data_IF_520468454210
#
_entry.id   IF_520468454210
#
_cell.length_a   1.000
_cell.length_b   1.000
_cell.length_c   1.000
_cell.angle_alpha   90.00
_cell.angle_beta   90.00
_cell.angle_gamma   90.00
#
_symmetry.space_group_name_H-M   'P 1'
#
loop_
_entity.id
_entity.type
_entity.pdbx_description
1 polymer ?
#
# COMPACT_ATOMS: atom_id res chain seq x y z
N UNK A 1 11.62 -9.96 -8.14
CA UNK A 1 10.16 -9.73 -7.50
C UNK A 1 9.61 -8.97 -8.18
N UNK A 2 7.86 -9.43 -8.16
CA UNK A 2 6.90 -9.15 -7.83
C UNK A 2 6.00 -7.84 -7.02
N UNK A 3 6.20 -6.93 -7.27
CA UNK A 3 5.97 -5.76 -5.94
C UNK A 3 4.54 -4.79 -6.52
N UNK A 4 3.90 -5.04 -5.69
CA UNK A 4 2.82 -4.15 -5.45
C UNK A 4 2.76 -3.08 -4.79
N UNK A 5 2.80 -2.22 -5.10
CA UNK A 5 3.07 -0.62 -4.63
C UNK A 5 1.47 -0.01 -3.94
N UNK A 6 0.66 -0.17 -3.02
CA UNK A 6 -0.71 0.42 -2.93
C UNK A 6 -0.15 2.23 -2.39
N UNK A 7 -0.74 2.89 -3.75
CA UNK A 7 -0.37 4.23 -2.89
C UNK A 7 0.68 5.30 -4.41
N UNK A 8 0.90 3.92 -5.29
CA UNK A 8 1.90 3.95 -6.10
C UNK A 8 1.83 5.14 -7.14
N UNK A 9 0.74 5.89 -7.40
CA UNK A 9 0.38 7.23 -7.90
C UNK A 9 0.88 7.99 -7.66
N UNK A 10 0.74 8.19 -5.70
CA UNK A 10 1.85 9.80 -4.97
C UNK A 10 3.07 9.76 -5.02
N UNK A 11 3.54 10.89 -4.48
CA UNK A 11 4.65 11.40 -4.26
C UNK A 11 5.59 10.51 -4.37
N UNK A 12 5.88 9.67 -3.00
CA UNK A 12 6.67 8.49 -2.55
C UNK A 12 6.22 7.34 -3.74
N UNK A 13 5.51 7.12 -3.88
CA UNK A 13 5.19 5.91 -5.00
C UNK A 13 5.96 5.84 -6.30
N UNK A 14 5.45 7.17 -6.75
CA UNK A 14 6.05 7.18 -7.74
C UNK A 14 7.56 6.84 -8.22
N UNK A 15 8.36 7.73 -7.09
CA UNK A 15 10.14 7.92 -7.21
C UNK A 15 10.34 6.07 -6.70
N UNK A 16 9.65 5.63 -5.68
CA UNK A 16 10.08 4.50 -5.33
C UNK A 16 9.80 3.69 -6.20
N UNK A 17 9.05 3.77 -7.49
CA UNK A 17 8.71 2.53 -8.27
C UNK A 17 9.82 2.83 -9.30
N UNK A 18 10.04 3.85 -9.97
CA UNK A 18 11.38 4.66 -10.47
C UNK A 18 12.53 3.53 -10.51
N UNK A 19 13.12 4.14 -8.70
CA UNK A 19 13.80 3.18 -8.04
C UNK A 19 13.88 1.36 -8.63
N UNK A 20 12.94 0.87 -7.40
CA UNK A 20 12.34 -0.70 -8.15
C UNK A 20 12.87 -1.00 -9.81
N UNK A 21 11.60 -0.73 -10.20
CA UNK A 21 12.43 -0.81 -12.12
C UNK A 21 13.40 -0.92 -12.68
N UNK A 22 14.78 0.03 -11.86
CA UNK A 22 15.89 0.19 -12.14
C UNK A 22 16.49 -0.82 -11.47
N UNK A 23 15.94 -1.79 -10.50
CA UNK A 23 16.79 -2.48 -10.16
C UNK A 23 16.09 -3.58 -10.12
N UNK A 24 15.60 -3.91 -11.16
CA UNK A 24 15.17 -5.04 -12.07
C UNK A 24 13.90 -5.79 -11.47
N UNK A 25 13.32 -5.02 -10.45
CA UNK A 25 11.95 -6.06 -9.85
C UNK A 25 10.78 -5.42 -11.30
N UNK A 26 9.67 -6.36 -10.76
CA UNK A 26 8.25 -5.94 -11.36
C UNK A 26 7.66 -5.50 -10.95
N UNK A 27 7.14 -4.54 -11.25
CA UNK A 27 5.67 -3.51 -10.20
C UNK A 27 4.20 -3.64 -10.45
N UNK A 28 3.47 -4.08 -9.95
CA UNK A 28 2.22 -3.47 -10.00
C UNK A 28 1.58 -2.24 -9.20
N UNK A 29 0.44 -1.29 -9.63
CA UNK A 29 0.32 -0.09 -8.38
C UNK A 29 -1.09 -0.28 -8.20
N UNK A 30 -1.71 -0.25 -6.99
CA UNK A 30 -2.81 -0.39 -6.06
C UNK A 30 -3.25 0.92 -6.44
N UNK A 31 -4.21 1.05 -7.10
CA UNK A 31 -5.23 2.68 -6.29
C UNK A 31 -6.22 2.37 -7.36
N UNK A 32 -7.00 3.31 -6.54
CA UNK A 32 -8.71 3.61 -7.20
C UNK A 32 -8.71 3.38 -8.62
N UNK A 33 -8.04 3.94 -9.17
CA UNK A 33 -7.78 4.53 -10.41
C UNK A 33 -7.78 2.50 -11.58
N UNK A 34 -7.25 2.22 -10.65
CA UNK A 34 -6.79 0.44 -11.03
C UNK A 34 -7.79 -0.55 -10.46
N UNK A 35 -8.75 0.24 -10.27
CA UNK A 35 -9.71 -0.80 -9.10
C UNK A 35 -9.56 -1.41 -7.74
N UNK A 36 -8.33 -0.49 -7.24
CA UNK A 36 -7.97 -1.20 -6.10
C UNK A 36 -8.11 -0.14 -4.49
N UNK A 37 -9.00 -0.48 -3.99
CA UNK A 37 -9.40 0.50 -2.90
C UNK A 37 -9.12 -0.29 -1.50
N UNK A 38 -8.44 0.37 -0.95
CA UNK A 38 -7.69 -0.36 0.69
C UNK A 38 -8.48 0.50 2.24
N UNK A 39 -9.57 1.27 1.57
CA UNK A 39 -10.40 2.03 2.46
C UNK A 39 -11.44 0.92 2.56
N UNK A 40 -11.77 0.47 1.42
CA UNK A 40 -13.06 -0.83 1.52
C UNK A 40 -12.78 -1.85 1.10
N UNK A 41 -11.12 -2.34 0.82
CA UNK A 41 -11.01 -3.63 0.94
C UNK A 41 -11.00 -4.09 -0.94
N UNK A 42 -11.75 -3.58 -1.62
CA UNK A 42 -12.39 -3.63 -2.99
C UNK A 42 -10.78 -3.65 -3.90
N UNK A 43 -10.85 -4.72 -4.38
CA UNK A 43 -9.80 -5.43 -5.52
C UNK A 43 -8.64 -5.92 -4.92
N UNK A 44 -8.23 -5.50 -3.38
CA UNK A 44 -6.80 -6.00 -2.64
C UNK A 44 -6.80 -7.43 -3.28
N UNK A 45 -7.16 -8.34 -3.12
CA UNK A 45 -6.96 -10.14 -2.59
C UNK A 45 -6.75 -9.83 -4.35
N UNK A 46 -7.04 -9.72 -5.67
CA UNK A 46 -6.75 -9.53 -7.07
C UNK A 46 -5.41 -9.28 -7.14
N UNK A 47 -5.35 -8.02 -6.93
CA UNK A 47 -3.88 -6.90 -6.97
C UNK A 47 -2.78 -7.56 -6.34
N UNK A 48 -3.04 -7.78 -4.95
CA UNK A 48 -2.31 -8.88 -4.47
C UNK A 48 -1.81 -10.41 -4.71
N UNK A 49 -2.35 -11.35 -5.33
CA UNK A 49 -2.15 -12.37 -6.09
C UNK A 49 -1.17 -12.39 -6.75
N UNK A 50 0.27 -13.67 -6.91
CA UNK A 50 1.07 -13.49 -7.24
C UNK A 50 2.23 -12.46 -6.68
N UNK A 51 1.49 -11.24 -5.66
CA UNK A 51 2.90 -10.30 -5.37
C UNK A 51 3.90 -10.91 -4.15
N UNK A 52 5.21 -10.93 -4.40
CA UNK A 52 5.98 -11.58 -3.63
C UNK A 52 6.00 -10.40 -2.12
N UNK A 53 5.70 -9.25 -2.21
CA UNK A 53 6.00 -7.72 -1.68
C UNK A 53 4.86 -6.93 -1.73
N UNK A 54 4.15 -6.58 -1.13
CA UNK A 54 3.57 -5.21 -0.92
C UNK A 54 3.93 -4.27 0.30
N UNK A 55 4.21 -3.17 -0.73
CA UNK A 55 4.21 -1.66 -0.32
C UNK A 55 3.59 -0.15 -0.09
N UNK A 56 2.71 -0.33 1.31
CA UNK A 56 2.31 0.81 1.68
C UNK A 56 2.73 1.87 1.36
N UNK A 57 2.23 2.76 1.13
CA UNK A 57 2.43 4.07 0.77
C UNK A 57 1.69 5.33 0.98
N UNK A 58 0.58 4.79 1.57
CA UNK A 58 -0.37 5.16 1.45
C UNK A 58 -0.52 6.67 2.45
N UNK A 59 -1.32 7.85 1.82
CA UNK A 59 -1.58 9.22 2.38
C UNK A 59 -2.81 9.69 2.67
N UNK A 60 -3.10 10.31 4.08
CA UNK A 60 -4.23 10.28 3.67
C UNK A 60 -4.39 12.41 4.14
N UNK A 61 -5.71 12.93 3.75
CA UNK A 61 -5.75 13.95 3.86
C UNK A 61 -6.43 15.16 5.43
N UNK A 62 -7.20 13.82 6.12
CA UNK A 62 -7.30 13.75 7.46
C UNK A 62 -6.15 14.55 8.69
N UNK A 63 -6.68 15.30 9.01
CA UNK A 63 -5.88 16.39 9.72
C UNK A 63 -6.03 16.39 11.17
N UNK A 64 -7.89 15.34 11.32
CA UNK A 64 -7.70 15.38 12.86
C UNK A 64 -6.69 13.96 13.40
N UNK A 65 -6.27 13.56 14.31
CA UNK A 65 -5.64 12.88 14.81
C UNK A 65 -6.56 11.14 14.76
N UNK A 66 -7.47 11.48 15.33
CA UNK A 66 -8.16 10.06 15.39
C UNK A 66 -9.18 9.38 13.97
N UNK A 67 -9.45 10.44 13.29
CA UNK A 67 -9.54 10.24 11.90
C UNK A 67 -8.45 9.69 11.03
N UNK A 68 -7.29 10.56 11.08
CA UNK A 68 -6.06 9.52 10.53
C UNK A 68 -5.50 8.48 11.49
N UNK A 69 -5.72 8.20 11.97
CA UNK A 69 -5.21 7.10 13.05
C UNK A 69 -6.30 5.92 12.54
N UNK A 70 -7.53 5.83 12.25
CA UNK A 70 -8.49 5.48 11.96
C UNK A 70 -8.50 4.55 10.79
N UNK A 71 -8.15 5.90 9.55
CA UNK A 71 -7.84 5.69 8.18
C UNK A 71 -6.33 4.54 8.04
N UNK A 72 -5.55 4.79 8.87
CA UNK A 72 -3.83 4.51 8.40
C UNK A 72 -4.12 2.67 9.38
N UNK A 73 -5.01 2.41 10.02
CA UNK A 73 -5.14 1.14 10.91
C UNK A 73 -6.19 0.64 9.95
N UNK A 74 -6.92 1.08 9.75
CA UNK A 74 -8.36 0.37 8.61
C UNK A 74 -8.05 -0.26 7.11
N UNK A 75 -6.92 0.39 6.72
CA UNK A 75 -6.21 0.53 5.73
C UNK A 75 -5.73 -0.21 5.77
N UNK A 76 -4.07 -0.82 6.59
CA UNK A 76 -3.06 -1.49 7.31
C UNK A 76 -4.16 -3.07 7.30
N UNK A 77 -5.03 -2.80 7.78
CA UNK A 77 -5.75 -4.39 8.65
C UNK A 77 -6.34 -5.21 7.22
N UNK A 78 -7.17 -4.06 6.53
CA UNK A 78 -7.59 -4.69 5.32
C UNK A 78 -6.54 -5.71 4.60
N UNK A 79 -5.35 -5.06 4.23
CA UNK A 79 -4.08 -5.40 3.79
C UNK A 79 -3.97 -6.21 3.89
N UNK A 80 -3.20 -6.56 5.32
CA UNK A 80 -2.73 -7.46 5.93
C UNK A 80 -3.61 -8.78 5.68
N UNK A 81 -4.91 -8.36 6.28
CA UNK A 81 -6.09 -9.62 6.07
C UNK A 81 -6.00 -10.32 4.51
N UNK A 82 -5.93 -9.58 3.65
CA UNK A 82 -5.89 -10.09 2.01
C UNK A 82 -4.64 -11.06 1.53
N UNK A 83 -3.02 -10.39 2.06
CA UNK A 83 -1.91 -10.92 2.30
C UNK A 83 -1.67 -12.15 2.32
N UNK A 84 -2.87 -12.03 3.85
CA UNK A 84 -2.36 -13.71 4.52
C UNK A 84 -3.37 -14.67 3.16
N UNK A 85 -4.39 -14.64 2.45
CA UNK A 85 -4.61 -15.02 2.06
C UNK A 85 -4.66 -15.61 0.44
N UNK A 86 -3.46 -14.17 0.12
CA UNK A 86 -2.48 -14.19 -1.13
C UNK A 86 -1.37 -14.70 -1.29
N UNK A 87 -0.52 -15.15 -0.10
CA UNK A 87 0.89 -15.81 0.24
C UNK A 87 1.83 -14.73 -0.34
N UNK A 88 1.65 -13.37 0.09
CA UNK A 88 2.57 -12.32 0.37
C UNK A 88 3.50 -12.51 1.64
N UNK A 89 4.48 -12.08 1.05
CA UNK A 89 5.86 -13.08 1.86
C UNK A 89 6.23 -11.80 2.85
N UNK A 90 5.95 -10.21 2.06
CA UNK A 90 6.10 -9.49 3.19
C UNK A 90 5.16 -8.14 3.11
N UNK A 91 5.05 -7.35 4.06
CA UNK A 91 4.39 -6.13 4.17
C UNK A 91 5.44 -4.87 4.33
N UNK A 92 5.71 -3.58 3.24
CA UNK A 92 6.65 -2.88 4.05
C UNK A 92 5.47 -1.53 4.06
N UNK A 93 5.39 -1.01 5.50
CA UNK A 93 5.04 0.41 5.55
C UNK A 93 5.74 1.53 5.84
N UNK A 94 5.25 2.31 4.65
CA UNK A 94 6.05 3.70 5.30
C UNK A 94 5.30 4.51 6.05
N UNK A 95 6.11 4.65 7.35
CA UNK A 95 5.47 5.56 8.88
C UNK A 95 6.11 6.96 8.70
N UNK A 96 5.95 7.84 9.69
CA UNK A 96 6.28 8.84 9.55
C UNK A 96 6.94 9.39 10.94
N UNK A 97 7.91 9.26 11.55
CA UNK A 97 8.90 9.81 12.94
C UNK A 97 8.22 11.04 13.34
N UNK A 98 7.68 10.93 14.45
CA UNK A 98 7.06 12.47 15.48
C UNK A 98 5.86 13.12 14.63
N UNK A 99 5.31 12.51 14.61
CA UNK A 99 3.78 12.74 14.69
C UNK A 99 3.23 13.75 15.73
N UNK A 100 3.61 14.34 16.70
CA UNK A 100 2.81 14.92 17.55
C UNK A 100 1.63 15.25 17.61
N UNK A 101 0.42 15.15 18.10
CA UNK A 101 -0.77 15.26 18.47
C UNK A 101 -0.87 16.58 18.84
#
# INVERSE_FOLDING_TARGET
>A
MEILIVGGNGHVGRRLGARLRELGHTLRIGSRQNGVDAVTGEGLGEAMSGADVVVDVLNTAEMDAAAATAFFRGTTERMLAAEQTTGVGHHVLLSIVASTT
#
